data_IF_908434831588
#
_entry.id   IF_908434831588
#
_cell.length_a   1.000
_cell.length_b   1.000
_cell.length_c   1.000
_cell.angle_alpha   90.00
_cell.angle_beta   90.00
_cell.angle_gamma   90.00
#
_symmetry.space_group_name_H-M   'P 1'
#
loop_
_entity.id
_entity.type
_entity.pdbx_description
1 polymer ?
#
# COMPACT_ATOMS: atom_id res chain seq x y z
N UNK A 1 15.76 8.37 -23.66
CA UNK A 1 16.03 6.92 -23.28
C UNK A 1 14.26 6.45 -23.22
N UNK A 2 13.52 5.58 -23.44
CA UNK A 2 12.22 5.44 -23.78
C UNK A 2 11.65 5.45 -21.93
N UNK A 3 10.58 5.93 -22.00
CA UNK A 3 10.37 5.37 -20.72
C UNK A 3 9.57 4.12 -20.25
N UNK A 4 10.07 3.76 -19.07
CA UNK A 4 9.94 2.20 -19.08
C UNK A 4 8.42 1.78 -19.15
N UNK A 5 8.01 0.82 -19.92
CA UNK A 5 6.80 0.38 -20.04
C UNK A 5 6.06 -0.96 -18.39
N UNK A 6 4.80 -0.69 -18.61
CA UNK A 6 4.21 -1.70 -17.82
C UNK A 6 4.42 -3.40 -18.57
N UNK A 7 4.81 -3.24 -19.32
CA UNK A 7 5.19 -4.65 -20.09
C UNK A 7 6.48 -5.30 -20.16
N UNK A 8 7.62 -4.36 -19.78
CA UNK A 8 9.02 -4.78 -19.52
C UNK A 8 8.99 -4.88 -17.91
N UNK A 9 8.08 -3.52 -17.02
CA UNK A 9 7.96 -4.11 -15.97
C UNK A 9 7.29 -5.57 -15.23
N UNK A 10 6.73 -6.05 -16.02
CA UNK A 10 5.55 -7.55 -15.71
C UNK A 10 6.62 -8.31 -16.38
N UNK A 11 7.70 -8.29 -17.64
CA UNK A 11 8.59 -9.09 -17.74
C UNK A 11 9.76 -9.23 -16.77
N UNK A 12 10.32 -8.16 -16.42
CA UNK A 12 11.12 -8.21 -14.84
C UNK A 12 10.78 -9.09 -13.36
N UNK A 13 9.68 -8.58 -13.49
CA UNK A 13 8.60 -9.73 -11.99
C UNK A 13 8.94 -11.18 -12.72
N UNK A 14 7.86 -11.37 -13.62
CA UNK A 14 7.85 -13.28 -14.38
C UNK A 14 9.07 -13.83 -14.27
N UNK A 15 10.10 -13.28 -14.64
CA UNK A 15 11.87 -13.61 -14.26
C UNK A 15 11.96 -14.07 -13.31
N UNK A 16 11.70 -13.61 -12.04
CA UNK A 16 11.85 -13.52 -10.47
C UNK A 16 10.80 -14.66 -9.98
N UNK A 17 9.56 -15.33 -10.82
CA UNK A 17 8.51 -15.83 -10.31
C UNK A 17 8.92 -17.39 -9.99
N UNK A 18 8.81 -17.63 -8.24
CA UNK A 18 8.83 -19.25 -8.07
C UNK A 18 7.76 -19.33 -7.48
N UNK A 19 7.00 -20.29 -8.22
CA UNK A 19 6.02 -21.05 -7.86
C UNK A 19 5.27 -22.00 -6.73
N UNK A 20 6.98 -22.59 -6.09
CA UNK A 20 6.92 -23.15 -5.11
C UNK A 20 6.66 -22.61 -3.51
N UNK A 21 7.50 -21.01 -3.60
CA UNK A 21 7.43 -19.88 -2.62
C UNK A 21 6.02 -19.29 -2.47
N UNK A 22 5.75 -19.55 -3.83
CA UNK A 22 4.02 -18.80 -4.04
C UNK A 22 2.78 -19.52 -3.35
N UNK A 23 2.70 -20.67 -3.45
CA UNK A 23 1.68 -21.54 -2.83
C UNK A 23 2.10 -21.79 -1.24
N UNK A 24 3.49 -21.34 -0.81
CA UNK A 24 3.37 -20.79 0.77
C UNK A 24 2.73 -19.53 1.20
N UNK A 25 2.98 -18.99 0.37
CA UNK A 25 2.49 -17.34 0.36
C UNK A 25 0.65 -17.35 0.34
N UNK A 26 0.02 -18.22 -0.54
CA UNK A 26 -1.31 -18.10 -0.78
C UNK A 26 -1.62 -18.59 0.78
N UNK A 27 -1.44 -19.44 1.57
CA UNK A 27 -1.42 -19.39 2.49
C UNK A 27 -1.07 -18.65 4.11
N UNK A 28 0.01 -18.23 3.73
CA UNK A 28 0.47 -17.01 4.58
C UNK A 28 -0.74 -15.97 4.54
N UNK A 29 -1.37 -15.41 3.43
CA UNK A 29 -1.84 -14.31 3.17
C UNK A 29 -3.48 -14.34 2.86
N UNK A 30 -3.54 -15.88 3.51
CA UNK A 30 -5.13 -16.24 3.86
C UNK A 30 -5.81 -15.86 2.33
N UNK A 31 -5.94 -16.39 1.45
CA UNK A 31 -6.42 -16.82 0.15
C UNK A 31 -7.47 -17.54 0.03
N UNK A 32 -8.26 -18.46 0.80
CA UNK A 32 -9.25 -18.95 0.79
C UNK A 32 -10.36 -18.14 0.83
N UNK A 33 -12.01 -19.36 0.87
CA UNK A 33 -12.54 -18.44 0.33
C UNK A 33 -13.10 -17.93 1.87
N UNK A 34 -13.88 -16.88 2.03
CA UNK A 34 -14.27 -15.81 3.02
C UNK A 34 -12.88 -15.58 3.52
N UNK A 35 -11.48 -15.64 3.25
CA UNK A 35 -10.47 -15.07 3.74
C UNK A 35 -10.76 -13.32 3.43
N UNK A 36 -9.48 -12.63 3.57
CA UNK A 36 -9.20 -11.41 3.51
C UNK A 36 -8.39 -11.35 2.00
N UNK A 37 -7.99 -12.02 1.82
CA UNK A 37 -6.95 -12.32 0.31
C UNK A 37 -7.78 -12.95 -0.50
N UNK A 38 -8.95 -13.69 -0.40
CA UNK A 38 -9.50 -14.00 -1.28
C UNK A 38 -9.32 -13.91 -2.68
N UNK A 39 -9.15 -14.55 -3.69
CA UNK A 39 -8.63 -14.61 -5.11
C UNK A 39 -7.74 -14.20 -5.39
N UNK A 40 -6.77 -13.42 -4.51
CA UNK A 40 -5.44 -13.33 -4.75
C UNK A 40 -4.17 -14.32 -5.21
N UNK A 41 -3.95 -14.12 -6.45
CA UNK A 41 -2.67 -14.99 -6.93
C UNK A 41 -1.03 -14.52 -6.49
N UNK A 42 -0.44 -15.35 -6.80
CA UNK A 42 0.74 -14.90 -6.22
C UNK A 42 2.19 -15.58 -6.92
N UNK A 43 3.27 -14.84 -7.61
CA UNK A 43 4.22 -15.32 -7.97
C UNK A 43 5.62 -15.68 -7.21
N UNK A 44 5.86 -15.42 -5.98
CA UNK A 44 6.74 -16.27 -4.98
C UNK A 44 7.93 -15.14 -5.08
N UNK A 45 7.94 -14.00 -5.03
CA UNK A 45 8.36 -12.73 -4.68
C UNK A 45 9.23 -12.15 -3.55
N UNK A 46 10.35 -12.49 -2.85
CA UNK A 46 10.90 -11.40 -1.60
C UNK A 46 10.50 -10.33 -1.84
N UNK A 47 10.28 -9.72 -0.16
CA UNK A 47 9.64 -7.97 -0.93
C UNK A 47 11.62 -7.41 -0.85
N UNK A 48 12.70 -8.53 -0.32
CA UNK A 48 14.14 -7.64 -1.23
C UNK A 48 13.90 -7.69 -2.90
N UNK A 49 13.46 -8.36 -3.89
CA UNK A 49 13.45 -8.22 -5.02
C UNK A 49 12.28 -7.49 -5.54
N UNK A 50 11.24 -7.30 -5.22
CA UNK A 50 10.14 -6.21 -5.16
C UNK A 50 10.48 -4.93 -5.34
N UNK A 51 11.77 -4.56 -4.30
CA UNK A 51 12.53 -3.48 -3.85
C UNK A 51 13.47 -3.26 -5.03
N UNK A 52 14.11 -3.82 -5.18
CA UNK A 52 14.93 -3.73 -6.13
C UNK A 52 14.69 -3.84 -7.76
N UNK A 53 13.55 -4.33 -8.09
CA UNK A 53 12.54 -4.22 -9.51
C UNK A 53 12.11 -2.80 -9.83
N UNK A 54 11.10 -2.49 -8.15
CA UNK A 54 10.73 -0.99 -8.09
C UNK A 54 12.00 0.21 -8.62
N UNK A 55 12.82 0.19 -7.75
CA UNK A 55 13.45 1.00 -8.34
C UNK A 55 14.23 1.07 -9.34
N UNK A 56 14.52 0.11 -10.14
CA UNK A 56 15.05 -0.11 -11.76
C UNK A 56 13.81 1.01 -12.64
N UNK A 57 12.23 0.63 -12.25
CA UNK A 57 10.96 1.26 -12.77
C UNK A 57 10.59 2.30 -12.36
N UNK A 58 11.83 2.88 -11.28
CA UNK A 58 11.22 3.75 -10.81
C UNK A 58 10.52 5.22 -11.71
N UNK A 59 11.12 5.48 -12.69
CA UNK A 59 10.05 6.17 -14.02
C UNK A 59 9.18 6.15 -14.83
N UNK A 60 8.53 4.73 -14.42
CA UNK A 60 7.11 4.06 -15.21
C UNK A 60 6.29 5.84 -15.23
N UNK A 61 5.64 5.78 -15.97
CA UNK A 61 4.22 6.52 -15.45
C UNK A 61 3.30 6.29 -15.32
N UNK A 62 2.56 7.11 -14.38
CA UNK A 62 1.51 6.94 -13.72
C UNK A 62 0.25 6.03 -14.17
N UNK A 63 0.67 6.61 -16.09
CA UNK A 63 -0.62 5.37 -17.18
C UNK A 63 -0.32 4.46 -16.89
N UNK A 64 0.91 3.91 -17.16
CA UNK A 64 1.56 2.50 -17.30
C UNK A 64 1.30 1.57 -15.72
N UNK A 65 1.53 2.44 -14.65
CA UNK A 65 0.94 1.88 -13.41
C UNK A 65 -0.22 1.49 -13.07
N UNK A 66 -1.59 2.29 -13.92
CA UNK A 66 -2.70 1.84 -13.41
C UNK A 66 -3.17 0.38 -13.89
N UNK A 67 -2.62 -0.44 -14.89
CA UNK A 67 -2.35 -1.92 -15.04
C UNK A 67 -1.72 -2.88 -13.88
N UNK A 68 -0.79 -1.99 -13.44
CA UNK A 68 0.10 -2.85 -12.52
C UNK A 68 -0.33 -2.93 -11.08
N UNK A 69 -1.04 -1.62 -10.58
CA UNK A 69 -1.55 -1.26 -9.31
C UNK A 69 -2.74 -2.15 -9.31
N UNK A 70 -3.56 -2.51 -10.06
CA UNK A 70 -5.00 -2.82 -10.26
C UNK A 70 -4.53 -4.63 -11.20
N UNK A 71 -3.64 -5.21 -11.23
CA UNK A 71 -3.35 -6.65 -11.90
C UNK A 71 -3.91 -7.79 -10.64
N UNK A 72 -3.94 -9.07 -11.07
CA UNK A 72 -4.70 -10.07 -10.73
C UNK A 72 -3.46 -10.85 -9.26
N UNK A 73 -2.43 -10.69 -9.62
CA UNK A 73 -1.10 -10.98 -8.92
C UNK A 73 -1.02 -10.07 -8.02
N UNK A 74 -0.56 -10.59 -6.51
CA UNK A 74 0.01 -9.64 -5.56
C UNK A 74 1.21 -8.53 -5.86
N UNK A 75 2.42 -10.08 -6.28
CA UNK A 75 3.63 -9.19 -6.34
C UNK A 75 3.89 -7.79 -7.24
N UNK A 76 2.88 -7.74 -8.48
CA UNK A 76 2.47 -7.25 -9.51
C UNK A 76 2.12 -5.76 -8.63
N UNK A 77 1.09 -5.67 -8.09
CA UNK A 77 0.43 -4.84 -7.39
C UNK A 77 1.46 -4.44 -6.13
N UNK A 78 1.99 -5.07 -5.27
CA UNK A 78 2.99 -4.20 -4.38
C UNK A 78 4.25 -3.58 -4.75
N UNK A 79 4.23 -4.18 -5.93
CA UNK A 79 5.53 -3.29 -6.82
C UNK A 79 5.31 -1.98 -7.32
N UNK A 80 3.91 -2.20 -8.10
CA UNK A 80 3.37 -0.77 -8.22
C UNK A 80 3.26 0.17 -6.80
N UNK A 81 2.55 -0.52 -5.92
CA UNK A 81 2.70 0.33 -4.78
C UNK A 81 3.74 0.80 -4.16
N UNK A 82 4.95 0.18 -4.35
CA UNK A 82 6.12 0.49 -4.06
C UNK A 82 6.97 2.04 -4.89
N UNK A 83 6.57 1.47 -5.48
CA UNK A 83 7.11 2.29 -7.10
C UNK A 83 6.29 4.06 -6.94
N UNK A 84 4.82 3.83 -6.58
CA UNK A 84 4.32 4.87 -5.92
C UNK A 84 5.22 5.55 -4.98
N UNK A 85 5.85 5.16 -3.67
CA UNK A 85 6.09 5.77 -2.33
C UNK A 85 7.49 5.92 -3.22
N UNK A 86 8.63 5.17 -3.23
CA UNK A 86 9.72 6.04 -4.28
C UNK A 86 9.59 7.37 -5.10
N UNK A 87 8.48 7.47 -5.80
CA UNK A 87 8.06 8.19 -6.72
C UNK A 87 7.92 9.65 -5.91
N UNK A 88 6.64 9.56 -4.53
CA UNK A 88 6.25 10.53 -3.76
C UNK A 88 7.45 11.18 -3.04
N UNK A 89 8.65 10.10 -2.50
CA UNK A 89 9.62 10.62 -1.14
C UNK A 89 10.39 11.34 -2.72
N UNK A 90 10.89 10.76 -3.72
CA UNK A 90 11.65 11.58 -4.57
C UNK A 90 11.47 12.93 -5.44
N UNK A 91 10.20 12.89 -5.79
CA UNK A 91 9.98 14.70 -5.97
C UNK A 91 9.48 15.53 -5.16
N UNK A 92 10.44 16.80 -5.36
CA UNK A 92 10.19 17.98 -4.77
C UNK A 92 9.14 18.67 -5.03
N UNK A 93 8.34 18.34 -6.48
CA UNK A 93 7.01 19.49 -7.00
C UNK A 93 6.00 18.74 -6.43
N UNK A 94 5.07 19.73 -5.57
CA UNK A 94 3.88 19.78 -5.09
C UNK A 94 3.13 18.94 -6.36
N UNK A 95 2.86 19.47 -7.32
CA UNK A 95 1.86 19.04 -8.14
C UNK A 95 2.11 17.46 -8.30
N UNK A 96 2.96 16.87 -8.75
CA UNK A 96 3.29 15.57 -9.02
C UNK A 96 3.18 15.12 -7.58
N UNK A 97 3.52 15.50 -6.14
CA UNK A 97 3.01 14.63 -5.22
C UNK A 97 1.58 14.77 -5.29
N UNK A 98 0.62 16.06 -5.64
CA UNK A 98 -0.53 15.56 -6.10
C UNK A 98 -1.15 14.43 -6.52
N UNK A 99 -0.51 14.20 -7.95
CA UNK A 99 -1.11 13.69 -8.79
C UNK A 99 -1.03 12.22 -8.01
N UNK A 100 0.40 12.03 -7.60
CA UNK A 100 0.48 10.33 -7.06
C UNK A 100 -0.33 10.09 -5.94
N UNK A 101 -0.97 11.17 -5.21
CA UNK A 101 -1.43 10.85 -3.71
C UNK A 101 -2.90 10.97 -4.64
N UNK A 102 -3.80 11.59 -5.40
CA UNK A 102 -4.69 11.01 -5.97
C UNK A 102 -4.77 10.11 -7.13
N UNK A 103 -3.38 9.67 -7.56
CA UNK A 103 -3.80 8.35 -8.42
C UNK A 103 -3.74 7.17 -7.01
N UNK A 104 -3.41 7.24 -6.05
CA UNK A 104 -2.90 5.69 -5.06
C UNK A 104 -4.99 6.18 -4.48
N UNK A 105 -5.13 7.50 -4.29
CA UNK A 105 -6.61 7.44 -3.40
C UNK A 105 -7.80 6.64 -4.83
N UNK A 106 -7.95 6.92 -6.07
CA UNK A 106 -8.17 6.66 -6.94
C UNK A 106 -8.05 5.10 -6.98
N UNK A 107 -7.13 4.34 -6.77
CA UNK A 107 -6.82 3.06 -6.80
C UNK A 107 -6.75 2.15 -5.73
N UNK A 108 -6.86 2.79 -4.01
CA UNK A 108 -6.94 2.39 -2.67
C UNK A 108 -7.41 0.86 -2.71
N UNK A 109 -8.76 0.14 -3.41
CA UNK A 109 -9.52 -0.63 -3.69
C UNK A 109 -8.63 -1.87 -3.87
N UNK A 110 -7.41 -1.70 -4.31
CA UNK A 110 -6.40 -2.53 -5.01
C UNK A 110 -5.26 -2.94 -3.55
N UNK A 111 -5.20 -2.19 -2.61
CA UNK A 111 -4.63 -2.22 -1.21
C UNK A 111 -5.19 -3.03 -0.68
N UNK A 112 -5.77 -4.77 -0.84
CA UNK A 112 -6.88 -5.18 -0.28
C UNK A 112 -6.28 -6.14 0.55
N UNK A 113 -5.10 -5.97 0.93
CA UNK A 113 -3.78 -6.29 1.88
C UNK A 113 -2.98 -5.54 2.83
N UNK A 114 -3.05 -6.33 3.93
CA UNK A 114 -2.32 -5.95 4.94
C UNK A 114 -0.77 -5.19 4.61
N UNK A 115 -0.33 -5.86 4.05
CA UNK A 115 1.11 -5.52 3.45
C UNK A 115 1.15 -4.95 2.35
N UNK A 116 0.07 -4.78 1.72
CA UNK A 116 0.61 -3.32 0.24
C UNK A 116 -0.45 -1.99 1.46
N UNK A 117 -1.05 -1.97 2.34
CA UNK A 117 -1.70 -1.37 3.05
C UNK A 117 0.00 -0.27 3.73
N UNK A 118 0.38 -1.39 4.51
CA UNK A 118 1.27 -0.86 5.35
C UNK A 118 2.95 -0.46 4.00
N UNK A 119 3.38 -1.57 3.57
CA UNK A 119 4.24 -0.51 2.39
C UNK A 119 3.89 0.54 2.13
N UNK A 120 2.94 1.07 2.23
CA UNK A 120 2.24 2.28 0.90
C UNK A 120 1.66 3.58 2.02
N UNK A 121 0.88 3.58 2.55
CA UNK A 121 0.43 4.16 2.85
C UNK A 121 0.81 5.81 3.66
N UNK A 122 1.26 5.18 5.29
CA UNK A 122 2.36 6.46 5.13
C UNK A 122 3.46 7.37 4.36
N UNK A 123 3.98 6.14 3.33
CA UNK A 123 4.59 7.20 2.74
C UNK A 123 3.91 8.26 2.14
N UNK A 124 2.11 7.63 1.26
CA UNK A 124 1.64 8.72 0.34
C UNK A 124 0.79 9.55 1.23
N UNK A 125 0.75 9.35 2.58
CA UNK A 125 -0.06 10.21 3.07
C UNK A 125 0.67 11.52 3.83
N UNK A 126 2.17 11.23 4.11
CA UNK A 126 3.20 12.66 4.64
C UNK A 126 3.00 13.51 4.21
N UNK A 127 2.80 14.51 5.11
CA UNK A 127 2.52 15.68 4.92
C UNK A 127 0.82 16.36 4.66
N UNK A 128 -0.08 15.59 4.79
CA UNK A 128 -1.33 15.61 4.12
C UNK A 128 -2.30 15.29 4.83
N UNK A 129 -1.86 14.97 6.20
CA UNK A 129 -2.69 14.50 7.42
C UNK A 129 -3.45 15.85 8.16
N UNK A 130 -2.51 16.60 8.75
CA UNK A 130 -3.26 17.79 9.32
C UNK A 130 -3.86 18.82 8.40
N UNK A 131 -5.29 18.83 8.97
CA UNK A 131 -5.88 19.87 8.38
C UNK A 131 -7.01 19.08 7.10
N UNK A 132 -6.85 17.60 6.85
CA UNK A 132 -7.53 17.10 6.25
C UNK A 132 -8.21 15.90 7.00
N UNK A 133 -9.38 15.81 6.67
CA UNK A 133 -10.44 15.26 7.27
C UNK A 133 -10.33 13.36 6.80
N UNK A 134 -9.62 13.29 6.00
CA UNK A 134 -9.30 11.95 5.08
C UNK A 134 -9.55 10.80 5.73
N UNK A 135 -8.57 10.92 6.97
CA UNK A 135 -8.28 9.43 7.41
C UNK A 135 -9.40 9.64 8.55
N UNK A 136 -10.65 10.55 8.68
CA UNK A 136 -11.73 10.29 9.95
C UNK A 136 -12.63 9.21 8.94
N UNK A 137 -12.32 9.94 7.03
CA UNK A 137 -13.72 9.38 6.74
C UNK A 137 -13.24 8.18 6.50
N UNK A 138 -11.96 7.55 6.59
CA UNK A 138 -11.37 6.14 5.80
C UNK A 138 -11.70 5.67 7.72
N UNK A 139 -11.51 6.14 8.43
CA UNK A 139 -11.75 4.83 9.79
C UNK A 139 -13.08 4.77 10.06
N UNK A 140 -13.73 5.22 9.16
CA UNK A 140 -15.51 4.89 9.31
C UNK A 140 -16.29 4.15 8.33
N UNK A 141 -14.80 4.04 7.37
CA UNK A 141 -15.57 3.13 6.40
C UNK A 141 -15.94 1.61 6.50
N UNK A 142 -16.43 1.26 6.07
CA UNK A 142 -16.75 -0.60 5.61
C UNK A 142 -15.63 -1.10 5.38
N UNK A 143 -14.75 -0.43 4.63
CA UNK A 143 -13.55 -1.27 3.55
C UNK A 143 -12.92 -1.60 4.94
N UNK A 144 -12.24 -2.34 5.65
CA UNK A 144 -11.37 -2.93 6.60
C UNK A 144 -9.78 -2.07 5.99
N UNK A 145 -9.06 -2.20 4.65
CA UNK A 145 -8.56 -1.40 4.43
C UNK A 145 -8.10 -0.44 4.44
N UNK A 146 -9.57 0.62 3.59
CA UNK A 146 -9.67 2.04 4.27
C UNK A 146 -9.43 2.29 5.68
N UNK A 147 -9.99 1.49 6.97
CA UNK A 147 -10.02 1.74 7.73
C UNK A 147 -8.38 1.84 8.40
N UNK A 148 -7.06 0.90 7.58
CA UNK A 148 -6.02 0.27 7.94
C UNK A 148 -5.13 1.38 7.47
N UNK A 149 -5.82 1.43 6.81
CA UNK A 149 -5.05 2.83 5.63
C UNK A 149 -5.08 4.28 6.62
N UNK A 150 -6.21 4.38 7.40
CA UNK A 150 -6.87 5.85 8.29
C UNK A 150 -5.55 5.74 9.26
N UNK A 151 -5.41 4.75 10.31
CA UNK A 151 -4.54 4.18 11.36
C UNK A 151 -2.69 3.62 11.07
N UNK A 152 -2.91 3.35 9.74
CA UNK A 152 -1.19 3.23 9.63
C UNK A 152 -0.44 4.38 8.96
N UNK A 153 -1.52 5.21 8.45
CA UNK A 153 -0.96 6.49 7.88
C UNK A 153 -0.18 7.52 8.60
N UNK A 154 -1.14 7.23 10.14
CA UNK A 154 -0.57 8.49 11.29
C UNK A 154 0.71 8.46 11.52
N UNK A 155 1.63 7.14 11.05
CA UNK A 155 2.93 6.91 11.32
C UNK A 155 3.68 8.03 11.07
N UNK A 156 3.62 8.74 9.72
CA UNK A 156 4.05 9.87 9.32
C UNK A 156 4.13 10.86 10.08
N UNK A 157 3.26 11.42 11.23
CA UNK A 157 2.66 12.15 11.98
C UNK A 157 4.02 11.96 13.46
N UNK A 158 3.31 10.48 13.74
CA UNK A 158 4.27 10.12 15.08
C UNK A 158 5.70 10.10 14.74
N UNK A 159 6.36 9.91 13.77
CA UNK A 159 7.89 10.15 13.30
C UNK A 159 8.06 11.62 13.43
N UNK A 160 7.27 12.43 13.57
CA UNK A 160 7.41 14.11 13.47
C UNK A 160 7.00 14.43 15.06
N UNK A 161 6.89 13.66 15.45
CA UNK A 161 6.51 14.03 17.66
C UNK A 161 4.59 14.33 17.08
N UNK A 162 4.22 14.27 16.32
CA UNK A 162 2.73 14.65 16.38
C UNK A 162 2.10 13.55 16.64
N UNK A 163 1.27 13.22 17.65
CA UNK A 163 0.41 12.08 18.42
C UNK A 163 -1.20 12.26 17.94
N UNK A 164 -1.47 13.45 17.65
CA UNK A 164 -2.83 13.85 17.82
C UNK A 164 -3.64 12.83 16.64
N UNK A 165 -3.22 12.53 15.72
CA UNK A 165 -3.96 12.30 14.53
C UNK A 165 -4.54 10.57 14.82
N UNK A 166 -2.86 9.93 15.67
CA UNK A 166 -2.85 8.68 15.83
C UNK A 166 -4.05 8.48 17.12
N UNK A 167 -4.05 9.14 17.94
CA UNK A 167 -4.78 9.53 19.07
C UNK A 167 -6.61 9.23 18.54
N UNK A 168 -6.68 10.30 17.85
CA UNK A 168 -8.03 10.84 17.55
C UNK A 168 -8.46 9.50 16.59
N UNK A 169 -8.21 8.85 15.67
CA UNK A 169 -8.03 7.78 14.54
C UNK A 169 -8.49 6.36 15.75
N UNK A 170 -7.26 6.57 16.57
CA UNK A 170 -7.56 4.78 17.33
C UNK A 170 -8.54 5.08 18.37
N UNK A 171 -9.27 6.03 18.78
CA UNK A 171 -10.31 6.19 19.68
C UNK A 171 -11.91 5.88 18.73
N UNK A 172 -11.78 6.26 17.18
CA UNK A 172 -12.62 5.79 16.43
C UNK A 172 -12.43 4.35 15.91
N UNK A 173 -11.23 3.60 16.03
CA UNK A 173 -11.47 2.38 15.80
C UNK A 173 -11.05 1.41 17.26
N UNK A 174 -11.30 2.05 17.94
CA UNK A 174 -11.17 1.15 19.55
C UNK A 174 -12.67 -0.13 19.78
N UNK A 175 -14.03 0.05 18.80
CA UNK A 175 -14.40 -0.71 18.88
C UNK A 175 -14.66 -1.56 17.79
N UNK A 176 -13.84 -1.28 16.95
CA UNK A 176 -13.45 -2.43 15.53
C UNK A 176 -13.70 -3.91 15.68
N UNK A 177 -14.40 -4.57 14.77
CA UNK A 177 -14.32 -5.81 15.22
C UNK A 177 -13.35 -6.81 14.41
N UNK A 178 -12.40 -6.32 13.89
CA UNK A 178 -11.17 -7.02 12.77
C UNK A 178 -10.35 -6.96 13.48
N UNK A 179 -9.58 -8.35 13.61
CA UNK A 179 -8.21 -8.48 14.61
C UNK A 179 -7.54 -7.46 13.89
N UNK A 180 -6.88 -7.48 12.59
CA UNK A 180 -6.21 -6.70 11.70
C UNK A 180 -6.22 -4.98 12.34
N UNK A 181 -7.24 -4.93 12.35
CA UNK A 181 -7.68 -2.96 12.73
C UNK A 181 -6.88 -3.14 14.27
N UNK A 182 -7.19 -4.01 15.21
CA UNK A 182 -6.71 -3.90 16.52
C UNK A 182 -5.05 -3.92 16.38
N UNK A 183 -4.32 -5.08 15.75
CA UNK A 183 -3.08 -5.02 15.35
C UNK A 183 -2.55 -3.88 14.69
N UNK A 184 -3.15 -3.00 13.99
CA UNK A 184 -2.31 -1.61 13.16
C UNK A 184 -2.91 -0.45 14.64
N UNK A 185 -3.62 -0.78 15.45
CA UNK A 185 -4.01 0.27 16.16
C UNK A 185 -2.71 0.13 17.64
N UNK A 186 -3.32 -1.37 17.96
CA UNK A 186 -2.09 -1.31 19.06
C UNK A 186 -0.43 -0.93 18.36
N UNK A 187 -0.37 -1.64 17.50
CA UNK A 187 1.20 -1.08 16.68
C UNK A 187 1.11 0.12 16.88
N UNK A 188 0.02 1.19 16.03
CA UNK A 188 0.58 2.99 16.55
C UNK A 188 0.88 3.51 17.42
N UNK A 189 0.23 2.60 18.84
CA UNK A 189 0.07 3.24 19.94
C UNK A 189 1.42 2.73 20.83
N UNK A 190 2.31 2.12 20.17
CA UNK A 190 3.38 1.27 20.47
C UNK A 190 4.50 2.26 20.28
N UNK A 191 4.12 2.82 18.63
CA UNK A 191 5.22 3.73 18.13
C UNK A 191 5.48 4.98 18.78
#
# INVERSE_FOLDING_TARGET
MSKASASELREAIQKQANPKVASGQQRYFKTGPGEYGEGDKFLGLNVPTQRKIANEFIDISLNELQGIVSDEYHEIRSIGMIILTEKIQSTKSQIEKDKIFNFYIANKQFCNNWDLVDVSCTKIFDGRIVGNDLLNDLSKSESLWDRRISIVSTLSEIRKGNYEPTLRIASVLLQDSQDLIHKAVGWMLRE
#
